data_IF_621197518211
#
_entry.id   IF_621197518211
#
_cell.length_a   1.000
_cell.length_b   1.000
_cell.length_c   1.000
_cell.angle_alpha   90.00
_cell.angle_beta   90.00
_cell.angle_gamma   90.00
#
_symmetry.space_group_name_H-M   'P 1'
#
loop_
_entity.id
_entity.type
_entity.pdbx_description
1 polymer ?
#
# COMPACT_ATOMS: atom_id res chain seq x y z
N UNK A 1 26.16 -14.45 29.07
CA UNK A 1 24.76 -14.09 29.00
C UNK A 1 24.42 -13.90 27.77
N UNK A 2 23.80 -14.79 26.63
CA UNK A 2 23.21 -14.47 25.72
C UNK A 2 22.30 -13.53 25.52
N UNK A 3 21.98 -12.06 25.59
CA UNK A 3 20.53 -11.72 25.68
C UNK A 3 20.15 -12.26 24.57
N UNK A 4 18.86 -12.98 24.54
CA UNK A 4 17.79 -13.31 23.64
C UNK A 4 17.01 -12.03 23.56
N UNK A 5 17.66 -11.37 22.59
CA UNK A 5 16.36 -10.44 22.28
C UNK A 5 16.01 -11.00 21.12
N UNK A 6 14.69 -11.13 21.60
CA UNK A 6 13.64 -11.37 20.60
C UNK A 6 13.64 -10.29 19.32
N UNK A 7 14.18 -10.29 18.09
CA UNK A 7 13.97 -9.28 17.61
C UNK A 7 12.34 -9.06 17.20
N UNK A 8 11.86 -7.84 17.85
CA UNK A 8 10.20 -8.33 17.24
C UNK A 8 9.93 -7.29 16.00
N UNK A 9 10.11 -8.12 15.41
CA UNK A 9 9.73 -7.41 13.45
C UNK A 9 9.16 -6.83 13.70
N UNK A 10 9.02 -5.29 13.64
CA UNK A 10 8.23 -4.47 13.79
C UNK A 10 6.76 -4.65 12.86
N UNK A 11 5.81 -5.48 13.50
CA UNK A 11 4.87 -6.14 12.28
C UNK A 11 3.55 -5.13 12.74
N UNK A 12 3.03 -4.64 11.65
CA UNK A 12 1.79 -3.82 12.38
C UNK A 12 0.68 -4.65 11.85
N UNK A 13 0.04 -5.05 13.21
CA UNK A 13 -1.49 -5.72 12.83
C UNK A 13 -2.46 -4.52 11.90
N UNK A 14 -3.10 -5.52 11.11
CA UNK A 14 -4.03 -3.96 9.94
C UNK A 14 -5.17 -4.85 10.18
N UNK A 15 -6.29 -4.48 10.89
CA UNK A 15 -7.69 -4.65 10.53
C UNK A 15 -8.23 -3.97 9.76
N UNK A 16 -9.38 -4.93 8.66
CA UNK A 16 -9.58 -4.47 7.42
C UNK A 16 -11.14 -4.69 7.52
N UNK A 17 -11.92 -4.13 8.19
CA UNK A 17 -13.49 -3.88 8.39
C UNK A 17 -14.19 -3.51 6.55
N UNK A 18 -15.11 -4.40 6.15
CA UNK A 18 -15.90 -4.32 4.90
C UNK A 18 -17.23 -4.86 5.07
N UNK A 19 -17.84 -3.55 4.72
CA UNK A 19 -19.16 -3.02 4.78
C UNK A 19 -20.53 -4.65 4.89
N UNK A 20 -19.93 -5.16 4.16
CA UNK A 20 -20.92 -6.46 3.81
C UNK A 20 -20.34 -7.39 5.53
N UNK A 21 -19.22 -7.19 6.11
CA UNK A 21 -18.87 -7.67 7.93
C UNK A 21 -19.67 -7.14 8.77
N UNK A 22 -20.12 -5.55 8.08
CA UNK A 22 -20.94 -4.83 9.13
C UNK A 22 -22.37 -5.46 9.00
N UNK A 23 -23.07 -5.62 7.93
CA UNK A 23 -24.74 -5.89 7.57
C UNK A 23 -25.42 -7.55 7.64
N UNK A 24 -24.41 -8.60 8.16
CA UNK A 24 -24.70 -9.57 8.37
C UNK A 24 -24.52 -10.17 9.59
N UNK A 25 -26.19 -9.83 10.93
CA UNK A 25 -26.47 -10.37 12.04
C UNK A 25 -26.38 -11.50 12.16
N UNK A 26 -25.18 -12.29 12.66
CA UNK A 26 -25.36 -13.45 13.52
C UNK A 26 -24.71 -14.89 12.91
N UNK A 27 -23.64 -14.76 12.24
CA UNK A 27 -22.85 -15.44 12.21
C UNK A 27 -21.38 -15.21 12.10
N UNK A 28 -20.41 -15.42 13.51
CA UNK A 28 -19.28 -15.27 13.83
C UNK A 28 -18.67 -15.88 12.71
N UNK A 29 -18.01 -15.35 11.81
CA UNK A 29 -16.57 -15.92 11.13
C UNK A 29 -15.68 -15.17 11.30
N UNK A 30 -14.26 -15.83 11.37
CA UNK A 30 -13.35 -15.94 11.70
C UNK A 30 -12.12 -14.61 11.25
N UNK A 31 -12.16 -13.55 12.43
CA UNK A 31 -10.97 -12.93 11.76
C UNK A 31 -10.35 -13.04 11.42
N UNK A 32 -9.60 -13.02 10.07
CA UNK A 32 -8.14 -12.56 9.31
C UNK A 32 -7.25 -11.92 9.91
N UNK A 33 -6.20 -12.57 10.71
CA UNK A 33 -5.59 -11.74 11.25
C UNK A 33 -4.41 -11.05 10.03
N UNK A 34 -4.32 -9.90 9.33
CA UNK A 34 -3.50 -9.55 8.30
C UNK A 34 -2.78 -8.51 8.89
N UNK A 35 -1.09 -8.74 8.41
CA UNK A 35 -0.15 -8.57 9.22
C UNK A 35 1.00 -7.59 8.30
N UNK A 36 1.49 -6.26 8.14
CA UNK A 36 1.87 -5.68 7.40
C UNK A 36 3.85 -5.72 7.80
N UNK A 37 4.46 -5.87 7.23
CA UNK A 37 5.93 -5.59 7.66
C UNK A 37 6.37 -4.60 7.12
N UNK A 38 6.16 -4.20 5.49
CA UNK A 38 6.96 -2.70 4.88
C UNK A 38 5.89 -1.53 4.83
N UNK A 39 5.04 -2.12 4.20
CA UNK A 39 3.81 -1.16 4.14
C UNK A 39 2.90 -1.61 3.50
N UNK A 40 1.67 -0.44 3.72
CA UNK A 40 0.59 -0.58 3.27
C UNK A 40 0.29 0.30 2.13
N UNK A 41 -0.48 0.84 0.77
CA UNK A 41 -1.16 1.91 0.34
C UNK A 41 -2.56 1.43 -0.27
N UNK A 42 -3.28 3.14 -0.54
CA UNK A 42 -4.42 3.22 -0.82
C UNK A 42 -4.19 3.87 -1.81
N UNK A 43 -5.13 4.12 -3.56
CA UNK A 43 -4.73 4.77 -4.13
C UNK A 43 -4.58 4.30 -5.43
N UNK A 44 -3.20 5.21 -6.36
CA UNK A 44 -2.82 4.83 -7.48
C UNK A 44 -1.13 3.72 -6.87
N UNK A 45 -0.97 4.09 -5.89
CA UNK A 45 0.33 2.57 -5.34
C UNK A 45 0.19 1.72 -5.67
N UNK A 46 -1.34 1.33 -4.87
CA UNK A 46 -1.73 0.08 -4.87
C UNK A 46 -2.66 -0.41 -6.07
N UNK A 47 -3.15 0.87 -7.24
CA UNK A 47 -3.53 -0.12 -8.42
C UNK A 47 -2.33 -0.39 -9.06
N UNK A 48 -1.33 0.46 -9.41
CA UNK A 48 0.02 0.43 -9.99
C UNK A 48 0.60 -1.30 -9.74
N UNK A 49 0.39 -1.51 -8.20
CA UNK A 49 0.89 -2.64 -7.89
C UNK A 49 0.30 -3.86 -7.96
N UNK A 50 -0.99 -3.70 -8.48
CA UNK A 50 -1.98 -4.55 -8.38
C UNK A 50 -1.59 -4.98 -10.27
N UNK A 51 -2.16 -3.78 -11.03
CA UNK A 51 -1.48 -3.77 -12.64
C UNK A 51 -0.42 -4.56 -12.47
N UNK A 52 0.74 -4.20 -11.86
CA UNK A 52 2.12 -4.55 -12.03
C UNK A 52 2.39 -6.60 -11.23
N UNK A 53 1.18 -6.79 -10.72
CA UNK A 53 1.00 -8.02 -9.86
C UNK A 53 0.92 -8.59 -11.58
N UNK A 54 -0.15 -8.50 -11.86
CA UNK A 54 -1.34 -8.92 -13.12
C UNK A 54 -0.65 -9.15 -14.36
N UNK A 55 0.47 -8.21 -14.68
CA UNK A 55 1.36 -8.39 -15.49
C UNK A 55 2.72 -9.28 -15.68
N UNK A 56 2.59 -9.42 -13.96
CA UNK A 56 3.86 -10.78 -13.81
C UNK A 56 3.27 -12.06 -14.24
N UNK A 57 2.03 -11.72 -14.15
CA UNK A 57 1.34 -13.37 -14.16
C UNK A 57 0.99 -13.69 -15.72
N UNK A 58 1.18 -12.75 -16.26
CA UNK A 58 1.40 -12.79 -18.17
C UNK A 58 2.74 -13.72 -18.33
N UNK A 59 1.90 -14.81 -19.35
CA UNK A 59 3.27 -15.94 -20.45
C UNK A 59 4.47 -14.83 -20.86
N UNK A 60 4.48 -13.42 -20.99
CA UNK A 60 5.30 -12.91 -21.69
C UNK A 60 6.35 -12.21 -20.89
N UNK A 61 5.79 -12.36 -19.26
CA UNK A 61 6.99 -11.53 -18.31
C UNK A 61 8.03 -12.74 -18.03
N UNK A 62 8.10 -13.85 -18.14
CA UNK A 62 9.31 -14.38 -17.84
C UNK A 62 10.69 -14.42 -18.52
N UNK A 63 10.68 -13.30 -18.72
CA UNK A 63 12.24 -12.73 -19.82
C UNK A 63 12.17 -11.40 -19.11
N UNK A 64 11.40 -10.63 -18.02
CA UNK A 64 11.59 -9.80 -17.90
C UNK A 64 13.23 -9.33 -17.13
N UNK A 65 14.01 -8.27 -17.90
CA UNK A 65 15.21 -7.70 -16.98
C UNK A 65 14.48 -6.84 -15.94
N UNK A 66 16.03 -6.31 -15.39
CA UNK A 66 15.28 -5.30 -14.30
C UNK A 66 15.19 -3.87 -14.95
N UNK A 67 15.67 -3.56 -16.23
CA UNK A 67 14.83 -2.45 -17.32
C UNK A 67 13.82 -2.48 -17.45
N UNK A 68 13.42 -3.94 -17.78
CA UNK A 68 12.29 -3.46 -18.31
C UNK A 68 11.22 -3.94 -17.44
N UNK A 69 11.32 -4.06 -16.03
CA UNK A 69 10.54 -4.02 -15.00
C UNK A 69 10.31 -2.77 -14.46
N UNK A 70 11.16 -1.59 -14.43
CA UNK A 70 11.74 -0.33 -14.11
C UNK A 70 10.40 0.35 -15.31
N UNK A 71 11.02 -0.05 -16.65
CA UNK A 71 9.79 0.64 -17.85
C UNK A 71 8.17 0.28 -17.49
N UNK A 72 8.06 -1.01 -17.40
CA UNK A 72 6.57 -1.84 -16.87
C UNK A 72 6.15 -0.41 -15.79
N UNK A 73 7.09 -0.14 -14.56
CA UNK A 73 6.45 0.78 -13.76
C UNK A 73 5.96 1.83 -14.03
N UNK A 74 7.12 2.23 -14.80
CA UNK A 74 6.85 3.93 -15.38
C UNK A 74 5.51 3.71 -16.16
N UNK A 75 5.84 2.97 -16.85
CA UNK A 75 4.09 2.65 -18.05
C UNK A 75 2.67 2.72 -16.97
N UNK A 76 2.99 2.17 -16.19
CA UNK A 76 1.40 1.61 -15.51
C UNK A 76 1.61 2.99 -14.52
N UNK A 77 2.43 3.29 -14.22
CA UNK A 77 2.26 5.39 -13.49
C UNK A 77 1.62 5.89 -14.51
N UNK A 78 2.34 6.23 -15.33
CA UNK A 78 1.56 6.97 -16.44
C UNK A 78 -0.04 7.08 -17.01
N UNK A 79 -0.40 5.12 -17.10
CA UNK A 79 -1.72 4.86 -17.58
C UNK A 79 -2.36 5.96 -16.38
N UNK A 80 -2.12 5.96 -15.28
CA UNK A 80 -2.88 6.06 -13.84
C UNK A 80 -3.12 7.76 -14.45
N UNK A 81 -2.10 8.63 -14.36
CA UNK A 81 -1.81 9.93 -14.45
C UNK A 81 -3.33 9.75 -15.42
N UNK A 82 -3.42 9.62 -16.44
CA UNK A 82 -4.33 9.87 -17.50
C UNK A 82 -5.15 9.09 -17.85
N UNK A 83 -5.51 8.10 -16.77
CA UNK A 83 -6.91 7.11 -16.40
C UNK A 83 -7.83 7.67 -15.37
N UNK A 84 -7.40 8.67 -14.42
CA UNK A 84 -7.99 9.59 -13.17
C UNK A 84 -8.84 8.81 -12.40
N UNK A 85 -8.39 7.38 -12.29
CA UNK A 85 -9.43 6.08 -11.81
C UNK A 85 -8.90 6.46 -10.20
N UNK A 86 -7.94 7.05 -9.47
CA UNK A 86 -7.73 7.34 -8.11
C UNK A 86 -8.22 9.11 -7.91
N UNK A 87 -8.62 9.56 -8.62
CA UNK A 87 -8.73 11.16 -8.70
C UNK A 87 -9.69 11.18 -7.40
N UNK A 88 -9.85 12.46 -6.84
CA UNK A 88 -10.55 12.74 -5.29
C UNK A 88 -10.39 11.97 -4.26
N UNK A 89 -9.51 10.85 -4.20
CA UNK A 89 -9.42 10.34 -3.03
C UNK A 89 -9.47 10.82 -1.57
N UNK A 90 -9.31 12.05 -1.18
CA UNK A 90 -9.83 12.58 -0.44
C UNK A 90 -11.18 13.09 0.14
N UNK A 91 -12.22 12.58 -1.09
CA UNK A 91 -13.67 13.14 -0.64
C UNK A 91 -13.97 11.58 -0.45
N UNK A 92 -13.26 10.63 -0.78
CA UNK A 92 -13.65 9.01 -0.28
C UNK A 92 -13.15 8.44 0.92
N UNK A 93 -12.18 8.81 1.59
CA UNK A 93 -11.75 8.43 2.77
C UNK A 93 -11.92 9.62 3.93
N UNK A 94 -12.08 8.65 5.50
CA UNK A 94 -11.77 9.46 6.15
C UNK A 94 -10.80 9.09 7.25
N UNK A 95 -9.37 9.76 7.21
CA UNK A 95 -8.36 9.64 7.47
C UNK A 95 -8.33 10.16 9.36
N UNK A 96 -7.74 8.85 10.26
CA UNK A 96 -7.92 9.12 11.64
C UNK A 96 -6.62 8.63 11.98
N UNK A 97 -5.96 9.72 12.72
CA UNK A 97 -4.78 9.30 13.30
C UNK A 97 -4.69 9.70 15.20
N UNK A 98 -4.59 8.70 15.63
CA UNK A 98 -4.43 8.58 17.20
C UNK A 98 -5.66 8.92 17.78
N UNK A 99 -7.14 8.51 17.01
CA UNK A 99 -7.97 9.18 17.17
C UNK A 99 -9.23 10.31 16.75
N UNK A 100 -8.11 10.77 16.13
CA UNK A 100 -8.12 12.80 15.71
C UNK A 100 -8.36 12.48 14.29
N UNK A 101 -9.77 13.28 13.51
CA UNK A 101 -9.84 13.41 12.12
C UNK A 101 -8.91 13.78 11.41
N UNK A 102 -8.32 13.93 10.70
CA UNK A 102 -6.71 14.52 9.63
C UNK A 102 -7.82 15.04 8.51
N UNK A 103 -7.59 16.48 8.09
CA UNK A 103 -8.20 16.69 6.29
C UNK A 103 -7.25 16.38 5.85
N UNK A 104 -7.58 15.47 4.78
CA UNK A 104 -6.71 15.46 3.48
C UNK A 104 -6.55 16.26 2.39
N UNK A 105 -5.25 16.28 2.06
CA UNK A 105 -5.05 17.42 0.72
C UNK A 105 -5.64 16.64 -0.39
N UNK A 106 -6.16 17.71 -1.87
CA UNK A 106 -6.12 16.98 -2.40
C UNK A 106 -4.98 15.59 -2.80
N UNK A 107 -5.14 14.59 -3.30
CA UNK A 107 -4.42 13.46 -3.17
C UNK A 107 -5.32 12.05 -3.90
N UNK A 108 -3.86 11.66 -4.73
CA UNK A 108 -4.78 9.96 -5.27
C UNK A 108 -4.09 8.65 -5.10
N UNK A 109 -3.14 9.41 -3.53
CA UNK A 109 -2.35 7.98 -2.58
C UNK A 109 -2.16 8.18 -1.99
N UNK A 110 -2.42 7.23 -0.78
CA UNK A 110 -1.93 7.14 0.78
C UNK A 110 -0.70 5.83 1.30
N UNK A 111 -0.04 6.25 1.54
CA UNK A 111 1.34 5.21 1.86
C UNK A 111 1.51 5.55 2.85
N UNK A 112 1.45 3.86 3.95
CA UNK A 112 1.80 3.90 5.45
C UNK A 112 3.21 2.79 5.56
N UNK A 113 4.22 3.66 6.27
CA UNK A 113 5.21 3.33 5.74
C UNK A 113 6.02 2.38 7.22
N UNK A 114 6.70 1.27 7.39
CA UNK A 114 7.19 0.76 8.73
C UNK A 114 8.79 0.51 8.26
N UNK A 115 9.11 1.11 6.78
CA UNK A 115 10.24 1.21 6.34
C UNK A 115 10.61 2.53 5.78
N UNK A 116 11.29 3.32 5.59
CA UNK A 116 12.23 3.94 5.31
C UNK A 116 11.59 4.07 3.53
N UNK A 117 12.03 2.98 2.81
CA UNK A 117 12.11 2.40 1.39
C UNK A 117 10.74 2.49 1.09
N UNK A 118 9.90 3.10 -0.30
CA UNK A 118 8.72 2.99 -0.66
C UNK A 118 9.36 2.45 -2.43
N UNK A 119 8.42 1.90 -3.47
CA UNK A 119 8.92 2.61 -4.89
C UNK A 119 9.48 2.25 -5.58
N UNK A 120 10.35 1.23 -5.65
CA UNK A 120 11.59 0.87 -6.30
C UNK A 120 12.60 1.51 -5.47
N UNK A 121 13.02 1.54 -3.95
CA UNK A 121 13.71 2.12 -3.08
C UNK A 121 14.44 3.24 -3.24
N UNK A 122 12.63 4.15 -3.30
CA UNK A 122 12.93 5.68 -2.87
C UNK A 122 12.82 5.94 -1.47
N UNK A 123 13.70 6.74 -0.94
CA UNK A 123 14.17 6.98 0.39
C UNK A 123 13.40 7.96 0.74
N UNK A 124 11.73 7.93 1.45
CA UNK A 124 10.91 9.14 1.79
C UNK A 124 11.69 10.06 3.20
N UNK A 125 11.88 8.92 4.23
CA UNK A 125 12.23 9.99 5.88
C UNK A 125 13.66 10.41 5.40
N UNK A 126 14.03 10.16 4.35
CA UNK A 126 15.59 11.63 4.16
C UNK A 126 14.87 13.22 3.88
N UNK A 127 13.97 13.24 2.77
CA UNK A 127 13.44 14.25 2.40
C UNK A 127 13.58 15.51 2.74
N UNK A 128 13.57 15.54 4.14
CA UNK A 128 13.58 16.47 4.85
C UNK A 128 14.97 16.83 5.40
N UNK A 129 16.24 16.23 4.65
CA UNK A 129 17.84 16.57 5.28
C UNK A 129 17.70 18.12 4.72
N UNK A 130 17.55 19.40 4.41
CA UNK A 130 18.10 20.67 3.80
C UNK A 130 18.15 21.56 4.71
#
# INVERSE_FOLDING_TARGET
MIYDQTLNFYRWSVEILTHRQLSHLGIRMSKTDIYMYNYISIGVDAQVTLDFHRARSSRFYPFGSRFFNKMLYLGFGTQQVVAADCKNLEQRLNLYLDGVQVDLPELESIVILNIASWGAGVNLWGINKC
#
